data_IF_426883213043
#
_entry.id   IF_426883213043
#
_cell.length_a   1.000
_cell.length_b   1.000
_cell.length_c   1.000
_cell.angle_alpha   90.00
_cell.angle_beta   90.00
_cell.angle_gamma   90.00
#
_symmetry.space_group_name_H-M   'P 1'
#
loop_
_entity.id
_entity.type
_entity.pdbx_description
1 polymer ?
#
# COMPACT_ATOMS: atom_id res chain seq x y z
N UNK A 1 5.65 -9.73 14.31
CA UNK A 1 5.60 -9.70 12.72
C UNK A 1 5.09 -10.53 11.72
N UNK A 2 3.66 -9.91 11.23
CA UNK A 2 2.55 -10.11 10.25
C UNK A 2 2.75 -9.21 9.29
N UNK A 3 2.07 -9.79 8.49
CA UNK A 3 1.75 -8.72 6.98
C UNK A 3 3.09 -7.68 6.67
N UNK A 4 4.24 -7.93 5.89
CA UNK A 4 4.72 -6.97 5.98
C UNK A 4 5.36 -6.99 4.28
N UNK A 5 5.48 -5.87 3.93
CA UNK A 5 6.01 -5.82 2.57
C UNK A 5 7.65 -4.60 2.44
N UNK A 6 8.08 -4.52 1.39
CA UNK A 6 9.46 -3.76 1.36
C UNK A 6 9.41 -3.04 0.28
N UNK A 7 10.25 -2.00 0.00
CA UNK A 7 10.89 -1.05 -0.81
C UNK A 7 12.21 -0.79 -0.72
N UNK A 8 12.97 -0.64 -1.99
CA UNK A 8 14.31 -0.12 -1.95
C UNK A 8 14.04 1.30 -1.79
N UNK A 9 14.94 1.62 -1.21
CA UNK A 9 15.26 3.33 -0.68
C UNK A 9 16.93 3.73 -2.08
N UNK A 10 17.41 3.48 -1.58
CA UNK A 10 18.71 3.72 -2.37
C UNK A 10 19.45 2.68 -2.57
N UNK A 11 20.67 2.33 -2.82
CA UNK A 11 21.72 1.37 -3.49
C UNK A 11 21.56 0.36 -2.57
N UNK A 12 21.87 0.58 -1.43
CA UNK A 12 21.68 -0.65 -0.87
C UNK A 12 20.84 -0.06 0.16
N UNK A 13 20.11 0.67 0.74
CA UNK A 13 18.73 1.49 1.66
C UNK A 13 17.62 0.84 1.50
N UNK A 14 16.73 0.13 2.27
CA UNK A 14 15.42 -0.68 2.23
C UNK A 14 14.53 -0.01 3.12
N UNK A 15 13.17 0.19 3.06
CA UNK A 15 12.09 0.22 3.71
C UNK A 15 11.44 -1.07 4.03
N UNK A 16 10.86 -1.07 4.57
CA UNK A 16 10.12 -2.69 5.50
C UNK A 16 9.01 -2.03 6.08
N UNK A 17 7.76 -1.76 5.74
CA UNK A 17 6.85 -1.95 6.90
C UNK A 17 6.25 -3.40 6.92
N UNK A 18 5.31 -3.26 8.32
CA UNK A 18 4.97 -4.60 9.09
C UNK A 18 3.92 -4.22 10.42
N UNK A 19 3.51 -5.13 10.28
CA UNK A 19 2.33 -5.11 11.37
C UNK A 19 3.12 -5.88 12.88
N UNK A 20 3.52 -5.34 13.88
CA UNK A 20 3.61 -5.32 15.59
C UNK A 20 2.35 -5.64 16.07
N UNK A 21 1.98 -7.31 16.21
CA UNK A 21 0.78 -7.08 17.28
C UNK A 21 0.84 -6.60 18.78
N UNK A 22 -0.06 -5.88 18.77
CA UNK A 22 0.17 -5.21 20.28
C UNK A 22 0.48 -3.93 19.96
N UNK A 23 1.18 -3.28 19.13
CA UNK A 23 2.54 -2.13 18.78
C UNK A 23 1.72 -1.19 17.90
N UNK A 24 1.35 -2.10 17.11
CA UNK A 24 0.61 -1.16 15.71
C UNK A 24 1.64 -1.54 14.51
N UNK A 25 1.19 -0.84 13.38
CA UNK A 25 2.48 -0.93 12.32
C UNK A 25 3.70 0.33 12.22
N UNK A 26 4.62 -0.55 11.79
CA UNK A 26 6.07 0.27 11.96
C UNK A 26 6.49 0.50 10.64
N UNK A 27 7.36 1.53 10.09
CA UNK A 27 8.31 1.21 9.14
C UNK A 27 9.96 1.33 9.25
N UNK A 28 10.37 0.33 9.08
CA UNK A 28 12.03 0.19 9.67
C UNK A 28 12.68 0.28 8.43
N UNK A 29 13.77 1.40 8.54
CA UNK A 29 15.15 1.12 7.56
C UNK A 29 16.39 0.70 7.77
N UNK A 30 16.80 -0.29 6.73
CA UNK A 30 17.86 -0.79 7.30
C UNK A 30 18.66 -1.20 5.65
N UNK A 31 20.35 -1.60 5.50
CA UNK A 31 21.13 -1.73 4.23
C UNK A 31 21.18 -3.20 4.65
N UNK A 32 21.39 -3.72 3.19
CA UNK A 32 21.93 -4.97 2.68
C UNK A 32 23.32 -4.45 1.67
N UNK A 33 24.24 -4.88 2.43
CA UNK A 33 25.29 -4.98 1.66
C UNK A 33 25.48 -5.56 0.13
N UNK A 34 26.34 -4.94 -0.72
CA UNK A 34 26.11 -5.24 -2.48
C UNK A 34 26.41 -7.43 -2.43
N UNK A 35 27.14 -7.46 -1.55
CA UNK A 35 26.78 -9.26 -1.76
C UNK A 35 25.95 -9.85 -0.85
N UNK A 36 24.50 -9.36 -0.56
CA UNK A 36 23.80 -9.99 0.48
C UNK A 36 24.41 -10.74 1.37
N UNK A 37 25.59 -10.45 1.87
CA UNK A 37 26.25 -11.39 3.21
C UNK A 37 26.02 -10.91 4.61
N UNK A 38 25.85 -9.67 4.75
CA UNK A 38 24.87 -8.92 5.77
C UNK A 38 23.91 -7.39 5.50
N UNK A 39 22.94 -7.83 6.97
CA UNK A 39 22.16 -6.84 7.05
C UNK A 39 22.58 -5.91 8.34
N UNK A 40 22.65 -4.92 8.01
CA UNK A 40 22.65 -3.53 9.45
C UNK A 40 21.47 -3.82 10.40
N UNK A 41 21.83 -3.18 11.23
CA UNK A 41 21.50 -2.62 12.52
C UNK A 41 20.22 -1.79 11.86
N UNK A 42 19.08 -1.67 12.15
CA UNK A 42 17.64 -0.41 11.56
C UNK A 42 18.41 0.57 11.91
N UNK A 43 18.76 1.45 11.04
CA UNK A 43 18.77 2.91 10.96
C UNK A 43 17.46 3.77 11.57
N UNK A 44 16.10 3.58 11.22
CA UNK A 44 15.40 4.09 11.55
C UNK A 44 14.03 3.66 12.31
N UNK A 45 13.28 3.84 13.16
CA UNK A 45 11.79 2.96 13.13
C UNK A 45 10.75 3.82 13.87
N UNK A 46 9.84 4.14 12.66
CA UNK A 46 8.64 4.98 12.37
C UNK A 46 7.40 3.94 12.98
N UNK A 47 7.25 4.68 13.94
CA UNK A 47 5.65 4.40 13.78
C UNK A 47 4.32 4.83 12.71
N UNK A 48 3.78 4.50 11.76
CA UNK A 48 2.87 5.26 11.42
C UNK A 48 1.97 5.02 11.24
N UNK A 49 1.33 3.95 12.15
CA UNK A 49 -0.43 4.32 12.98
C UNK A 49 -0.60 4.98 14.35
N UNK A 50 -1.68 5.18 13.94
CA UNK A 50 -2.32 6.13 14.95
C UNK A 50 -2.18 5.72 16.55
N UNK A 51 -2.56 4.58 16.70
CA UNK A 51 -3.03 4.10 18.00
C UNK A 51 -1.94 2.47 18.41
N UNK A 52 -1.86 2.03 18.86
CA UNK A 52 -1.27 0.97 19.64
C UNK A 52 -2.38 -0.69 19.79
N UNK A 53 -3.42 -0.59 18.87
CA UNK A 53 -4.59 -1.29 19.09
C UNK A 53 -3.18 -2.81 18.24
N UNK A 54 -4.31 -3.31 18.37
CA UNK A 54 -4.12 -5.37 18.46
C UNK A 54 -3.81 -5.37 16.64
N UNK A 55 -5.00 -4.35 15.91
CA UNK A 55 -5.52 -4.51 14.63
C UNK A 55 -4.68 -3.78 13.87
N UNK A 56 -4.24 -2.33 14.51
CA UNK A 56 -3.63 -1.67 13.55
C UNK A 56 -2.81 -1.28 13.07
N UNK A 57 -2.56 -1.55 11.61
CA UNK A 57 -1.58 -1.18 10.64
C UNK A 57 -1.43 -2.80 9.77
N UNK A 58 -2.63 -3.74 9.85
CA UNK A 58 -2.23 -4.74 9.16
C UNK A 58 -2.37 -4.77 7.44
N UNK A 59 -1.88 -5.85 6.38
CA UNK A 59 -1.93 -5.58 5.49
C UNK A 59 -0.92 -4.83 4.90
N UNK A 60 -0.27 -4.27 5.78
CA UNK A 60 0.89 -3.17 5.14
C UNK A 60 1.74 -3.74 3.50
N UNK A 61 1.12 -2.24 3.13
CA UNK A 61 1.72 -2.81 1.53
C UNK A 61 2.77 -1.00 1.64
N UNK A 62 3.89 -1.06 0.78
CA UNK A 62 5.00 0.14 0.57
C UNK A 62 5.34 0.00 -0.80
N UNK A 63 5.01 1.12 -1.87
CA UNK A 63 5.32 1.66 -2.84
C UNK A 63 6.19 2.73 -2.92
N UNK A 64 7.27 2.91 -4.09
CA UNK A 64 7.87 3.97 -4.03
C UNK A 64 7.69 4.88 -5.17
N UNK A 65 7.45 5.91 -4.97
CA UNK A 65 6.92 6.63 -6.38
C UNK A 65 7.95 7.63 -7.32
N UNK A 66 9.67 7.41 -6.47
CA UNK A 66 10.40 8.07 -7.04
C UNK A 66 10.83 9.29 -5.70
N UNK A 67 11.92 10.29 -6.30
CA UNK A 67 12.47 11.40 -5.36
C UNK A 67 12.28 11.09 -3.92
N UNK A 68 12.32 9.75 -3.30
CA UNK A 68 12.03 9.36 -1.47
C UNK A 68 11.15 9.36 -1.35
N UNK A 69 9.91 9.49 -1.82
CA UNK A 69 8.80 9.47 -2.33
C UNK A 69 8.11 8.32 -1.68
N UNK A 70 7.82 7.90 -0.76
CA UNK A 70 6.95 6.51 -0.67
C UNK A 70 5.19 6.44 -0.01
N UNK A 71 4.50 5.55 -0.45
CA UNK A 71 3.28 5.62 -0.11
C UNK A 71 3.24 3.93 0.73
N UNK A 72 2.53 4.19 1.84
CA UNK A 72 1.78 3.19 2.74
C UNK A 72 0.38 2.84 2.60
N UNK A 73 -0.19 1.49 2.68
CA UNK A 73 -1.14 1.31 2.33
C UNK A 73 -1.76 0.27 3.29
N UNK A 74 -2.56 0.19 4.56
CA UNK A 74 -2.92 -0.52 5.68
C UNK A 74 -4.12 -0.81 5.82
N UNK A 75 -4.75 -1.65 6.67
CA UNK A 75 -5.84 -1.71 7.27
C UNK A 75 -5.86 -1.01 8.63
N UNK A 76 -6.58 -0.35 9.16
CA UNK A 76 -6.46 0.24 10.66
C UNK A 76 -7.34 -0.64 11.81
N UNK A 77 -7.38 -0.10 12.86
CA UNK A 77 -8.39 -1.00 13.78
C UNK A 77 -9.62 -0.74 14.01
N UNK A 78 -10.20 -0.08 13.28
CA UNK A 78 -11.52 0.24 12.58
C UNK A 78 -11.70 -0.49 11.55
N UNK A 79 -11.11 -1.27 10.69
CA UNK A 79 -11.08 -1.97 9.23
C UNK A 79 -11.38 -0.80 8.52
N UNK A 80 -10.55 -0.02 8.37
CA UNK A 80 -10.72 0.76 6.86
C UNK A 80 -9.23 1.19 6.99
N UNK A 81 -9.42 1.25 5.15
CA UNK A 81 -8.02 1.26 4.09
C UNK A 81 -7.57 2.83 4.60
N UNK A 82 -6.48 2.90 4.96
CA UNK A 82 -5.44 4.13 5.02
C UNK A 82 -4.26 4.13 3.92
N UNK A 83 -4.08 5.20 3.60
CA UNK A 83 -3.26 5.64 2.98
C UNK A 83 -2.40 6.42 3.59
N UNK A 84 -1.19 6.37 3.47
CA UNK A 84 0.21 7.46 4.14
C UNK A 84 1.30 7.71 3.00
N UNK A 85 1.65 8.77 2.78
CA UNK A 85 2.81 9.36 2.33
C UNK A 85 3.86 9.54 2.86
N UNK A 86 5.20 9.20 2.78
CA UNK A 86 6.31 9.21 3.54
C UNK A 86 7.00 9.68 2.20
N UNK A 87 8.64 10.63 2.73
CA UNK A 87 9.67 10.71 2.82
C UNK A 87 10.80 10.05 3.28
N UNK A 88 11.91 9.42 3.00
CA UNK A 88 12.62 8.62 3.42
C UNK A 88 14.27 9.20 2.64
N UNK A 89 15.00 9.61 3.58
CA UNK A 89 16.39 10.09 2.72
C UNK A 89 17.13 8.95 2.66
N UNK A 90 18.04 8.86 1.68
CA UNK A 90 18.70 8.27 0.92
C UNK A 90 19.69 6.80 1.92
N UNK A 91 19.93 7.53 2.81
CA UNK A 91 20.37 6.88 3.91
C UNK A 91 19.58 6.30 4.77
N UNK A 92 18.30 6.17 4.48
CA UNK A 92 17.33 5.78 5.54
C UNK A 92 17.14 6.06 7.24
N UNK A 93 18.04 7.29 7.52
CA UNK A 93 17.91 7.55 8.74
C UNK A 93 16.87 8.75 9.32
N UNK A 94 16.47 9.17 8.20
CA UNK A 94 15.25 9.57 8.81
C UNK A 94 13.75 9.64 7.65
N UNK A 95 12.78 9.14 8.73
CA UNK A 95 11.45 9.29 7.59
C UNK A 95 10.48 10.45 8.48
N UNK A 96 9.85 10.96 7.63
CA UNK A 96 8.99 11.86 7.60
C UNK A 96 7.55 11.46 7.21
N UNK A 97 6.32 11.79 7.92
CA UNK A 97 4.84 11.41 7.41
C UNK A 97 4.89 12.75 6.40
N UNK A 98 4.09 12.56 5.39
CA UNK A 98 3.89 13.83 4.63
C UNK A 98 2.17 14.21 4.53
N UNK A 99 1.47 13.05 4.10
CA UNK A 99 0.13 13.42 4.17
C UNK A 99 -0.67 11.89 4.88
N UNK A 100 -1.88 11.61 5.02
CA UNK A 100 -2.68 10.88 5.62
C UNK A 100 -4.23 10.96 5.27
N UNK A 101 -4.64 10.10 4.37
CA UNK A 101 -6.01 9.67 4.50
C UNK A 101 -6.81 8.61 4.02
N UNK A 102 -8.10 8.75 3.78
CA UNK A 102 -8.77 7.14 4.35
C UNK A 102 -9.07 7.11 2.55
N UNK A 103 -8.97 6.28 1.97
CA UNK A 103 -8.85 5.86 0.43
C UNK A 103 -10.31 5.60 0.47
N UNK A 104 -11.35 5.12 0.87
CA UNK A 104 -12.32 4.85 1.17
C UNK A 104 -13.21 5.79 2.31
N UNK A 105 -14.18 6.28 1.82
CA UNK A 105 -15.20 7.45 3.23
C UNK A 105 -14.78 6.51 4.27
N UNK A 106 -15.03 7.37 5.83
CA UNK A 106 -14.46 6.88 7.19
C UNK A 106 -15.47 5.88 7.45
N UNK A 107 -16.35 5.29 7.35
CA UNK A 107 -17.55 4.47 7.44
C UNK A 107 -17.09 3.74 7.86
N UNK A 108 -17.24 2.93 9.16
CA UNK A 108 -17.05 1.60 9.52
C UNK A 108 -17.33 0.36 8.24
N UNK A 109 -16.44 -0.33 8.44
CA UNK A 109 -16.72 -1.48 7.18
C UNK A 109 -16.00 -1.11 6.08
N UNK A 110 -15.10 -0.20 5.51
CA UNK A 110 -14.37 0.18 4.31
C UNK A 110 -12.76 -0.34 4.66
N UNK A 111 -13.03 -2.01 4.33
CA UNK A 111 -12.28 -2.96 4.59
C UNK A 111 -11.03 -2.47 3.26
N UNK A 112 -10.00 -2.82 3.85
CA UNK A 112 -8.56 -2.86 3.06
C UNK A 112 -7.74 -4.24 3.92
N UNK A 113 -8.12 -5.10 3.04
CA UNK A 113 -7.10 -6.11 3.23
C UNK A 113 -6.49 -6.99 2.27
N UNK A 114 -4.98 -7.26 2.41
CA UNK A 114 -4.44 -8.34 0.99
C UNK A 114 -4.09 -7.40 0.14
N UNK A 115 -3.48 -6.05 0.41
CA UNK A 115 -3.36 -5.04 -0.08
C UNK A 115 -1.92 -5.81 -1.10
N UNK A 116 -2.33 -4.76 -2.61
CA UNK A 116 -1.12 -5.35 -3.27
C UNK A 116 -1.05 -3.74 -4.36
N UNK A 117 0.10 -2.66 -3.84
CA UNK A 117 0.35 -1.86 -4.82
C UNK A 117 1.28 -1.72 -6.43
N UNK A 118 0.99 -1.36 -7.13
CA UNK A 118 1.37 -0.52 -8.35
C UNK A 118 1.66 1.35 -9.06
N UNK A 119 2.64 1.31 -8.99
CA UNK A 119 2.82 2.49 -9.77
C UNK A 119 1.91 2.54 -11.19
N UNK A 120 1.15 3.58 -11.36
CA UNK A 120 0.39 3.81 -13.04
C UNK A 120 1.52 4.49 -13.37
N UNK A 121 1.68 5.46 -12.91
CA UNK A 121 2.55 6.75 -13.83
C UNK A 121 2.83 7.59 -12.84
N UNK A 122 3.35 8.82 -12.99
CA UNK A 122 4.18 9.47 -12.13
C UNK A 122 3.20 10.00 -10.66
N UNK A 123 1.95 10.22 -10.87
CA UNK A 123 0.96 10.92 -9.84
C UNK A 123 -0.01 9.50 -10.04
N UNK A 124 -0.20 8.32 -10.22
CA UNK A 124 -1.43 7.42 -9.99
C UNK A 124 -0.84 6.41 -9.57
N UNK A 125 -1.65 5.93 -8.39
CA UNK A 125 -0.87 4.57 -7.94
C UNK A 125 -2.11 3.64 -8.12
N UNK A 126 -2.50 2.63 -8.22
CA UNK A 126 -3.05 1.26 -8.55
C UNK A 126 -3.11 0.44 -7.06
N UNK A 127 -3.81 0.05 -6.14
CA UNK A 127 -3.99 -1.12 -4.91
C UNK A 127 -4.97 -1.98 -5.53
N UNK A 128 -4.98 -3.33 -5.64
CA UNK A 128 -5.62 -4.07 -5.86
C UNK A 128 -5.83 -4.29 -3.85
N UNK A 129 -7.05 -4.84 -3.76
CA UNK A 129 -7.36 -5.21 -1.80
C UNK A 129 -8.52 -5.74 -2.19
N UNK A 130 -9.02 -6.65 -0.77
CA UNK A 130 -10.36 -7.25 -0.34
C UNK A 130 -10.40 -6.11 0.60
N UNK A 131 -12.27 -6.07 -0.10
CA UNK A 131 -12.67 -5.47 1.10
C UNK A 131 -14.34 -4.89 1.21
N UNK A 132 -15.47 -5.52 1.94
CA UNK A 132 -16.47 -4.82 2.42
C UNK A 132 -17.53 -5.79 3.21
N UNK A 133 -18.47 -4.87 3.68
CA UNK A 133 -19.20 -5.46 4.96
C UNK A 133 -19.07 -7.09 5.18
N UNK A 134 -19.88 -7.86 4.26
CA UNK A 134 -20.48 -9.31 4.47
C UNK A 134 -19.10 -10.19 3.11
N UNK A 135 -18.88 -10.01 2.38
CA UNK A 135 -17.91 -10.57 1.31
C UNK A 135 -16.88 -9.87 1.38
N UNK A 136 -16.21 -10.16 1.13
CA UNK A 136 -14.23 -10.21 1.03
C UNK A 136 -13.84 -9.96 -0.59
N UNK A 137 -15.20 -9.20 -1.19
CA UNK A 137 -15.12 -8.97 -2.86
C UNK A 137 -13.31 -7.84 -2.89
N UNK A 138 -13.11 -8.36 -4.20
CA UNK A 138 -11.98 -8.16 -4.80
C UNK A 138 -12.07 -6.73 -5.72
N UNK A 139 -11.27 -5.67 -5.32
CA UNK A 139 -11.26 -4.51 -6.03
C UNK A 139 -9.83 -3.92 -6.26
N UNK A 140 -9.60 -3.45 -7.52
CA UNK A 140 -9.12 -2.76 -7.91
C UNK A 140 -9.25 -0.63 -7.80
N UNK A 141 -8.57 -0.12 -7.28
CA UNK A 141 -8.97 1.17 -6.53
C UNK A 141 -7.40 2.11 -6.88
N UNK A 142 -7.50 3.14 -7.75
CA UNK A 142 -6.59 4.45 -8.06
C UNK A 142 -6.45 5.43 -7.33
N UNK A 143 -5.76 6.31 -7.24
CA UNK A 143 -5.68 7.35 -5.85
C UNK A 143 -4.29 8.25 -6.69
N UNK A 144 -4.14 9.27 -6.49
CA UNK A 144 -3.44 10.44 -7.07
C UNK A 144 -2.47 10.37 -5.77
N UNK A 145 -1.25 10.57 -5.73
CA UNK A 145 -0.24 11.30 -4.97
C UNK A 145 0.76 12.33 -6.09
N UNK A 146 0.96 13.28 -5.46
CA UNK A 146 2.20 14.45 -5.93
C UNK A 146 2.99 13.84 -5.24
N UNK A 147 4.00 13.54 -6.04
CA UNK A 147 5.67 13.07 -5.80
C UNK A 147 6.40 13.88 -5.36
N UNK A 148 5.86 15.32 -5.34
CA UNK A 148 6.73 16.40 -4.62
C UNK A 148 6.59 17.28 -3.53
N UNK A 149 5.53 16.51 -3.45
CA UNK A 149 4.47 17.52 -1.67
C UNK A 149 4.37 15.98 -0.84
N UNK A 150 3.68 14.70 -1.75
CA UNK A 150 3.46 13.85 -0.75
C UNK A 150 1.72 14.35 -0.73
N UNK A 151 0.62 14.61 -1.27
CA UNK A 151 -0.51 15.02 -0.97
C UNK A 151 -0.96 13.82 -1.98
N UNK A 152 -2.00 13.72 -0.96
CA UNK A 152 -2.95 12.11 -1.67
C UNK A 152 -4.53 12.95 -1.97
N UNK A 153 -4.83 12.48 -3.03
CA UNK A 153 -5.92 13.14 -3.73
C UNK A 153 -6.94 12.00 -4.65
N UNK A 154 -8.09 12.47 -4.65
CA UNK A 154 -9.24 11.35 -5.80
C UNK A 154 -9.56 12.34 -6.55
N UNK A 155 -10.84 11.76 -7.06
CA UNK A 155 -11.66 12.51 -8.64
C UNK A 155 -12.18 13.62 -7.58
N UNK A 156 -12.12 14.83 -8.20
CA UNK A 156 -12.39 16.63 -7.89
C UNK A 156 -13.50 16.44 -7.59
N UNK A 157 -13.72 16.58 -6.30
CA UNK A 157 -14.93 17.18 -5.92
C UNK A 157 -15.71 15.93 -4.82
N UNK A 158 -15.07 14.60 -5.27
CA UNK A 158 -15.20 13.66 -3.90
C UNK A 158 -14.72 13.98 -2.34
N UNK A 159 -15.10 13.19 -1.84
CA UNK A 159 -14.88 12.93 -0.16
C UNK A 159 -14.19 11.93 -0.11
N UNK A 160 -14.20 11.10 -1.60
CA UNK A 160 -12.65 9.95 -1.27
C UNK A 160 -11.91 10.17 -1.70
N UNK A 161 -11.07 9.30 -1.80
CA UNK A 161 -9.79 9.55 -1.97
C UNK A 161 -9.47 8.56 -3.29
N UNK A 162 -9.87 8.50 -3.83
CA UNK A 162 -10.01 7.62 -5.18
C UNK A 162 -10.16 8.32 -6.38
N UNK A 163 -9.90 7.71 -7.73
CA UNK A 163 -10.09 8.34 -8.57
C UNK A 163 -10.91 7.40 -9.28
N UNK A 164 -11.03 6.06 -9.21
CA UNK A 164 -11.66 5.09 -9.68
C UNK A 164 -11.70 4.23 -9.09
N UNK A 165 -12.64 3.02 -9.29
CA UNK A 165 -12.59 1.65 -8.68
C UNK A 165 -12.96 0.59 -9.56
N UNK A 166 -12.65 -0.26 -10.05
CA UNK A 166 -13.12 -1.94 -10.40
C UNK A 166 -13.12 -2.96 -9.58
N UNK A 167 -14.11 -3.54 -9.49
CA UNK A 167 -14.53 -4.55 -8.84
C UNK A 167 -14.13 -6.11 -9.89
N UNK A 168 -12.82 -6.66 -9.54
CA UNK A 168 -12.72 -7.89 -10.03
C UNK A 168 -13.01 -8.88 -9.85
N UNK A 169 -13.84 -9.29 -8.50
CA UNK A 169 -14.02 -10.16 -7.86
C UNK A 169 -15.78 -9.63 -6.89
N UNK A 170 -16.90 -10.75 -7.34
CA UNK A 170 -17.95 -10.11 -6.23
C UNK A 170 -17.76 -11.06 -4.89
N UNK A 171 -17.17 -12.27 -4.94
CA UNK A 171 -17.20 -13.10 -3.75
C UNK A 171 -16.26 -12.92 -2.99
N UNK A 172 -14.61 -12.89 -3.17
CA UNK A 172 -13.33 -13.53 -2.69
C UNK A 172 -12.48 -12.75 -3.45
N UNK A 173 -11.72 -11.81 -2.93
CA UNK A 173 -10.39 -10.82 -3.53
C UNK A 173 -9.29 -10.96 -2.59
N UNK A 174 -8.77 -12.33 -2.24
CA UNK A 174 -7.85 -12.26 -1.01
C UNK A 174 -6.31 -12.86 -1.66
N UNK A 175 -5.08 -12.04 -0.69
CA UNK A 175 -3.94 -12.48 -1.55
C UNK A 175 -3.76 -12.42 -2.59
N UNK A 176 -4.33 -10.27 -2.79
CA UNK A 176 -3.63 -10.02 -3.90
C UNK A 176 -2.10 -9.81 -3.91
N UNK A 177 -2.03 -10.05 -5.70
CA UNK A 177 -0.44 -9.80 -6.02
C UNK A 177 -0.89 -9.02 -7.86
N UNK A 178 -0.43 -7.65 -7.47
CA UNK A 178 -0.74 -6.64 -8.89
C UNK A 178 0.62 -6.59 -9.22
N UNK A 179 0.92 -6.58 -10.79
CA UNK A 179 1.92 -6.30 -11.27
C UNK A 179 2.01 -5.63 -12.83
N UNK A 180 2.58 -4.74 -13.13
CA UNK A 180 2.36 -3.84 -14.57
C UNK A 180 3.20 -4.56 -15.34
N UNK A 181 2.69 -4.70 -16.23
CA UNK A 181 3.87 -5.56 -17.53
C UNK A 181 4.20 -4.60 -18.42
N UNK A 182 3.64 -3.51 -18.57
CA UNK A 182 4.35 -2.48 -19.26
C UNK A 182 3.36 -1.69 -19.95
N UNK A 183 3.30 -0.48 -20.32
CA UNK A 183 2.44 0.66 -20.87
C UNK A 183 1.33 0.61 -20.02
N UNK A 184 0.08 0.80 -20.60
CA UNK A 184 -1.18 0.36 -19.66
C UNK A 184 -1.92 -1.16 -19.07
N UNK A 185 -0.64 -2.25 -19.32
CA UNK A 185 -1.30 -3.48 -18.81
C UNK A 185 -1.45 -3.74 -17.76
N UNK A 186 -1.68 -4.59 -17.01
CA UNK A 186 -1.70 -5.00 -15.46
C UNK A 186 -2.02 -6.73 -15.86
N UNK A 187 -1.16 -7.16 -14.36
CA UNK A 187 -2.28 -8.80 -14.28
C UNK A 187 -2.14 -8.40 -12.69
N UNK A 188 -3.22 -9.03 -12.23
CA UNK A 188 -3.79 -9.55 -10.91
C UNK A 188 -3.58 -10.73 -11.25
N UNK A 189 -3.12 -11.71 -9.63
CA UNK A 189 -3.13 -13.45 -9.05
C UNK A 189 -3.93 -12.55 -7.90
N UNK A 190 -4.84 -13.63 -7.41
CA UNK A 190 -5.90 -13.60 -6.16
C UNK A 190 -6.07 -14.86 -5.65
N UNK A 191 -6.76 -15.38 -4.86
CA UNK A 191 -7.62 -16.30 -4.45
C UNK A 191 -8.84 -15.48 -4.19
N UNK A 192 -10.04 -16.45 -5.13
CA UNK A 192 -11.32 -15.93 -5.59
C UNK A 192 -12.34 -16.97 -4.63
N UNK A 193 -13.38 -16.77 -5.88
CA UNK A 193 -14.35 -17.81 -4.78
C UNK A 193 -13.70 -18.96 -4.65
N UNK A 194 -14.58 -19.74 -3.76
CA UNK A 194 -13.95 -21.59 -3.23
C UNK A 194 -12.31 -21.54 -2.56
N UNK A 195 -11.63 -20.43 -2.75
CA UNK A 195 -10.50 -20.64 -2.50
C UNK A 195 -9.06 -20.42 -3.53
N UNK A 196 -9.66 -20.94 -4.40
CA UNK A 196 -9.43 -21.18 -5.75
C UNK A 196 -8.12 -20.31 -6.39
N UNK A 197 -7.29 -20.62 -7.36
CA UNK A 197 -6.32 -19.06 -7.57
C UNK A 197 -6.35 -18.85 -9.17
N UNK A 198 -6.67 -17.06 -8.64
CA UNK A 198 -7.47 -16.38 -10.01
C UNK A 198 -5.85 -15.71 -10.59
N UNK A 199 -5.91 -15.60 -12.29
CA UNK A 199 -5.79 -14.32 -12.55
C UNK A 199 -6.10 -13.77 -13.92
N UNK A 200 -6.41 -12.47 -13.94
CA UNK A 200 -6.74 -11.79 -14.29
C UNK A 200 -6.12 -10.51 -15.33
N UNK A 201 -6.06 -9.78 -16.26
CA UNK A 201 -5.29 -9.21 -16.88
C UNK A 201 -6.19 -7.73 -17.32
N UNK A 202 -6.10 -6.90 -17.01
CA UNK A 202 -6.81 -5.24 -17.57
C UNK A 202 -6.07 -4.39 -17.75
N UNK A 203 -6.33 -3.05 -17.89
CA UNK A 203 -5.74 -1.91 -18.16
C UNK A 203 -6.26 -0.61 -17.79
N UNK A 204 -5.18 0.07 -17.13
CA UNK A 204 -5.51 1.71 -16.35
C UNK A 204 -4.77 2.34 -17.29
N UNK A 205 -5.43 3.32 -17.47
CA UNK A 205 -5.38 4.66 -18.45
C UNK A 205 -4.31 5.37 -17.35
N UNK A 206 -3.29 6.26 -17.63
CA UNK A 206 -2.83 7.36 -17.02
C UNK A 206 -3.24 7.94 -15.75
N UNK A 207 -4.42 8.53 -16.52
CA UNK A 207 -5.20 8.71 -15.62
C UNK A 207 -6.24 8.59 -14.29
N UNK A 208 -5.71 7.00 -14.39
CA UNK A 208 -6.63 6.08 -13.47
C UNK A 208 -7.85 5.91 -13.84
#
# INVERSE_FOLDING_TARGET
FFYGDWAKVDANTYALVYWDYGNGGYLTTFDINDDASTISTKKSRHRFTQSTSTNDGRFSDILELGSNMFVVAYEDNSNRGIIKTFTISDDGSTVTEKDFEYLISSSSNSYMEWNSMVKVDNNTVAIAHSGAVNAAEGWITTFNVDPSTGVISGASGSSNKYVNRLKHDNVLGKYNSLVKLGGDKYVLAYSGSGEDGFITSFTISDDG
#
